data_IF_790743459562
#
_entry.id   IF_790743459562
#
_cell.length_a   1.000
_cell.length_b   1.000
_cell.length_c   1.000
_cell.angle_alpha   90.00
_cell.angle_beta   90.00
_cell.angle_gamma   90.00
#
_symmetry.space_group_name_H-M   'P 1'
#
loop_
_entity.id
_entity.type
_entity.pdbx_description
1 polymer ?
#
# COMPACT_ATOMS: atom_id res chain seq x y z
N UNK A 1 16.95 -76.30 -46.21
CA UNK A 1 16.94 -75.73 -44.77
C UNK A 1 17.38 -74.40 -45.31
N UNK A 2 16.51 -74.14 -44.04
CA UNK A 2 15.86 -72.19 -44.18
C UNK A 2 17.45 -71.17 -44.06
N UNK A 3 17.22 -69.86 -44.63
CA UNK A 3 17.15 -68.79 -43.81
C UNK A 3 17.06 -67.57 -45.40
N UNK A 4 16.12 -66.70 -44.35
CA UNK A 4 15.69 -65.72 -45.12
C UNK A 4 16.71 -64.58 -44.75
N UNK A 5 16.87 -63.45 -45.94
CA UNK A 5 17.26 -62.32 -45.43
C UNK A 5 16.59 -60.93 -46.12
N UNK A 6 15.76 -60.69 -45.22
CA UNK A 6 15.29 -59.43 -45.04
C UNK A 6 15.40 -58.32 -45.20
N UNK A 7 15.13 -57.65 -45.74
CA UNK A 7 15.71 -55.75 -46.22
C UNK A 7 14.65 -55.23 -45.18
N UNK A 8 15.18 -54.51 -44.37
CA UNK A 8 14.81 -53.25 -43.48
C UNK A 8 14.47 -51.95 -44.11
N UNK A 9 13.44 -51.39 -44.47
CA UNK A 9 13.52 -49.75 -44.75
C UNK A 9 14.00 -49.35 -43.05
N UNK A 10 14.15 -48.31 -43.63
CA UNK A 10 14.69 -46.94 -42.66
C UNK A 10 13.53 -46.10 -42.19
N UNK A 11 13.22 -46.05 -40.86
CA UNK A 11 11.81 -45.62 -40.14
C UNK A 11 12.30 -44.05 -40.35
N UNK A 12 11.61 -43.23 -40.90
CA UNK A 12 11.79 -41.58 -41.20
C UNK A 12 11.31 -40.87 -39.69
N UNK A 13 11.77 -40.42 -38.94
CA UNK A 13 11.07 -40.03 -37.48
C UNK A 13 11.03 -37.99 -38.17
N UNK A 14 9.92 -37.96 -38.33
CA UNK A 14 9.16 -36.30 -38.55
C UNK A 14 8.97 -36.12 -36.98
N UNK A 15 9.94 -34.96 -36.99
CA UNK A 15 10.32 -33.88 -35.85
C UNK A 15 9.15 -32.85 -36.29
N UNK A 16 8.23 -33.24 -34.87
CA UNK A 16 7.42 -31.86 -35.08
C UNK A 16 7.68 -30.65 -34.24
N UNK A 17 7.79 -29.89 -35.19
CA UNK A 17 8.21 -27.80 -34.95
C UNK A 17 7.61 -27.43 -33.93
N UNK A 18 6.58 -27.71 -32.42
CA UNK A 18 6.55 -26.80 -31.41
C UNK A 18 6.18 -25.20 -31.75
N UNK A 19 5.28 -24.70 -32.24
CA UNK A 19 5.42 -23.52 -32.27
C UNK A 19 5.01 -22.86 -30.41
N UNK A 20 6.05 -22.11 -30.06
CA UNK A 20 5.86 -21.65 -28.58
C UNK A 20 5.14 -20.41 -28.86
N UNK A 21 4.10 -20.04 -28.57
CA UNK A 21 3.74 -18.77 -28.46
C UNK A 21 4.13 -18.07 -27.25
N UNK A 22 5.22 -17.27 -27.50
CA UNK A 22 5.68 -16.40 -26.82
C UNK A 22 4.53 -15.34 -26.12
N UNK A 23 3.57 -15.76 -24.85
CA UNK A 23 2.46 -14.68 -24.76
C UNK A 23 3.59 -13.44 -24.35
N UNK A 24 3.25 -12.58 -25.06
CA UNK A 24 3.43 -10.79 -24.51
C UNK A 24 2.63 -10.66 -23.46
N UNK A 25 3.10 -10.59 -22.04
CA UNK A 25 2.51 -10.26 -20.97
C UNK A 25 2.82 -8.55 -21.25
N UNK A 26 1.25 -7.44 -21.76
CA UNK A 26 0.80 -6.35 -21.81
C UNK A 26 1.44 -5.86 -20.31
N UNK A 27 2.20 -4.71 -20.30
CA UNK A 27 2.35 -4.29 -18.98
C UNK A 27 0.90 -4.11 -18.43
N UNK A 28 0.98 -4.48 -16.82
CA UNK A 28 -0.27 -4.47 -16.28
C UNK A 28 -0.67 -3.01 -15.76
N UNK A 29 -1.70 -1.99 -16.62
CA UNK A 29 -1.65 -0.76 -16.01
C UNK A 29 -2.62 -0.57 -14.96
N UNK A 30 -1.87 -0.33 -14.01
CA UNK A 30 -2.69 0.17 -12.53
C UNK A 30 -2.83 1.65 -12.30
N UNK A 31 -3.63 2.57 -11.95
CA UNK A 31 -3.96 3.16 -11.80
C UNK A 31 -3.43 3.87 -10.35
N UNK A 32 -2.46 4.96 -10.31
CA UNK A 32 -1.16 4.97 -9.00
C UNK A 32 -2.55 6.48 -8.35
N UNK A 33 -2.72 6.58 -7.31
CA UNK A 33 -3.40 7.65 -6.50
C UNK A 33 -2.89 7.74 -5.59
N UNK A 34 -2.27 9.40 -4.59
CA UNK A 34 -1.25 9.43 -3.66
C UNK A 34 -2.39 10.19 -3.11
N UNK A 35 -2.39 10.18 -1.58
CA UNK A 35 -2.91 10.87 -0.19
C UNK A 35 -1.87 11.06 0.25
N UNK A 36 -1.72 12.57 0.94
CA UNK A 36 -0.10 13.25 1.97
C UNK A 36 -1.99 13.91 2.95
N UNK A 37 -1.69 13.68 4.17
CA UNK A 37 -2.16 14.69 5.38
C UNK A 37 -2.18 15.62 4.81
N UNK A 38 -2.35 16.70 5.36
CA UNK A 38 -2.33 18.47 4.95
C UNK A 38 -1.40 18.88 5.79
N UNK A 39 -0.79 20.00 5.19
CA UNK A 39 0.27 20.70 5.69
C UNK A 39 0.01 21.35 6.77
N UNK A 40 0.87 21.15 8.00
CA UNK A 40 0.59 21.59 9.16
C UNK A 40 -0.26 20.33 10.03
N UNK A 41 -0.70 19.66 9.46
CA UNK A 41 -1.55 18.51 10.40
C UNK A 41 -1.33 18.56 11.87
N UNK A 42 -1.70 18.18 12.81
CA UNK A 42 -0.97 18.09 14.31
C UNK A 42 -2.02 16.87 14.82
N UNK A 43 -1.61 16.00 15.45
CA UNK A 43 -2.36 15.08 16.44
C UNK A 43 -1.97 15.56 17.98
N UNK A 44 -2.83 15.28 18.75
CA UNK A 44 -2.51 15.85 20.68
C UNK A 44 -1.43 16.68 19.97
N UNK A 45 -1.46 18.31 19.41
CA UNK A 45 -0.33 19.09 19.32
C UNK A 45 0.95 18.71 18.83
N UNK A 46 1.32 17.28 18.65
CA UNK A 46 2.34 17.03 17.70
C UNK A 46 2.42 17.24 15.86
N UNK A 47 3.30 17.66 15.23
CA UNK A 47 3.00 17.52 14.00
C UNK A 47 3.11 16.16 13.40
N UNK A 48 2.40 16.00 12.66
CA UNK A 48 2.48 14.80 11.50
C UNK A 48 1.83 14.98 10.43
N UNK A 49 3.27 13.66 9.31
CA UNK A 49 3.17 14.10 8.18
C UNK A 49 3.02 12.73 7.53
N UNK A 50 1.96 12.03 6.72
CA UNK A 50 2.20 10.69 6.48
C UNK A 50 1.65 10.63 5.18
N UNK A 51 1.64 9.70 4.12
CA UNK A 51 1.28 9.51 2.44
C UNK A 51 0.83 8.06 2.38
N UNK A 52 -0.30 8.07 1.78
CA UNK A 52 -0.91 6.76 0.70
C UNK A 52 -0.45 6.51 0.03
N UNK A 53 -0.19 5.84 -1.04
CA UNK A 53 0.08 5.31 -2.30
C UNK A 53 -0.86 4.34 -2.50
N UNK A 54 -1.97 4.28 -3.37
CA UNK A 54 -2.64 3.00 -4.04
C UNK A 54 -2.30 2.78 -5.23
N UNK A 55 -2.08 2.09 -5.39
CA UNK A 55 -2.30 0.90 -6.71
C UNK A 55 -3.87 0.02 -7.06
N UNK A 56 -4.36 0.53 -7.99
CA UNK A 56 -5.38 -0.29 -8.26
C UNK A 56 -5.55 -1.24 -8.87
N UNK A 57 -5.53 -2.42 -9.37
CA UNK A 57 -5.48 -3.43 -10.63
C UNK A 57 -6.14 -4.31 -10.31
N UNK A 58 -6.42 -4.99 -11.71
CA UNK A 58 -7.92 -6.45 -11.51
C UNK A 58 -8.06 -7.09 -10.61
N UNK A 59 -9.15 -6.77 -9.04
CA UNK A 59 -9.04 -7.60 -7.79
C UNK A 59 -8.00 -7.01 -7.06
N UNK A 60 -7.69 -6.19 -7.44
CA UNK A 60 -6.30 -5.86 -6.26
C UNK A 60 -5.90 -4.39 -6.15
N UNK A 61 -5.95 -4.08 -5.02
CA UNK A 61 -5.06 -2.84 -4.48
C UNK A 61 -3.76 -3.06 -3.51
N UNK A 62 -3.04 -2.06 -4.26
CA UNK A 62 -1.49 -2.53 -3.41
C UNK A 62 -1.52 -1.03 -2.66
N UNK A 63 -0.92 -0.71 -1.75
CA UNK A 63 -0.71 0.41 -0.93
C UNK A 63 0.76 0.39 -0.23
N UNK A 64 0.99 1.45 -0.11
CA UNK A 64 2.40 1.53 0.62
C UNK A 64 2.26 2.81 1.28
N UNK A 65 1.99 2.85 2.34
CA UNK A 65 1.80 3.50 3.97
C UNK A 65 2.64 3.94 4.73
N UNK A 66 2.97 5.58 4.39
CA UNK A 66 4.33 6.09 4.76
C UNK A 66 4.31 7.15 5.63
N UNK A 67 5.52 7.17 7.04
CA UNK A 67 5.06 8.33 7.68
C UNK A 67 6.22 9.35 7.47
N UNK A 68 6.30 10.46 6.90
CA UNK A 68 7.29 11.18 6.82
C UNK A 68 7.80 12.17 7.64
N UNK A 69 6.77 12.43 8.75
CA UNK A 69 7.37 12.76 10.02
C UNK A 69 8.88 12.94 10.63
N UNK A 70 9.71 13.08 10.36
CA UNK A 70 10.79 13.08 10.98
C UNK A 70 11.19 13.59 12.24
N UNK A 71 12.07 12.42 13.38
CA UNK A 71 12.40 13.10 14.29
C UNK A 71 11.11 13.03 15.38
N UNK A 72 10.35 12.23 15.00
CA UNK A 72 9.31 11.78 16.03
C UNK A 72 9.70 12.27 17.80
N UNK A 73 8.58 13.05 18.10
CA UNK A 73 8.76 13.08 19.89
C UNK A 73 8.20 11.80 20.35
N UNK A 74 7.04 11.05 20.18
CA UNK A 74 6.31 10.73 20.65
C UNK A 74 5.66 9.46 19.80
N UNK A 75 4.93 8.14 20.49
CA UNK A 75 4.64 6.99 19.34
C UNK A 75 2.99 7.86 18.85
N UNK A 76 2.57 8.70 19.84
CA UNK A 76 1.24 9.38 18.97
C UNK A 76 1.50 10.14 17.42
N UNK A 77 2.86 10.21 16.79
CA UNK A 77 3.53 10.26 15.63
C UNK A 77 3.53 9.27 14.77
N UNK A 78 3.80 8.05 15.05
CA UNK A 78 3.91 6.82 14.44
C UNK A 78 1.96 6.56 13.92
N UNK A 79 2.36 6.21 12.95
CA UNK A 79 0.98 5.77 11.89
C UNK A 79 0.30 4.18 12.18
N UNK A 80 -0.60 4.16 13.17
CA UNK A 80 -1.18 2.63 13.27
C UNK A 80 -2.75 2.41 11.78
N UNK A 81 -3.00 3.01 11.72
CA UNK A 81 -4.45 2.99 10.80
C UNK A 81 -4.64 3.78 9.44
N UNK A 82 -5.34 2.94 8.65
CA UNK A 82 -5.37 3.65 7.06
C UNK A 82 -6.84 3.37 6.68
N UNK A 83 -7.88 3.99 6.78
CA UNK A 83 -9.29 3.61 6.08
C UNK A 83 -9.78 4.97 4.93
N UNK A 84 -10.38 4.11 3.87
CA UNK A 84 -10.51 4.28 2.74
C UNK A 84 -11.88 3.95 2.16
N UNK A 85 -12.63 4.24 1.07
CA UNK A 85 -13.91 3.75 0.05
C UNK A 85 -13.20 3.89 -1.35
N UNK A 86 -13.32 2.45 -1.91
CA UNK A 86 -13.48 2.28 -3.16
C UNK A 86 -14.94 3.25 -4.23
N UNK A 87 -14.21 4.25 -5.11
CA UNK A 87 -15.28 4.62 -5.81
C UNK A 87 -16.11 3.62 -6.76
N UNK A 88 -16.29 2.12 -6.70
CA UNK A 88 -16.74 1.27 -6.77
C UNK A 88 -17.76 0.73 -5.95
N UNK A 89 -17.65 1.23 -4.93
CA UNK A 89 -18.45 0.60 -4.14
C UNK A 89 -18.34 -0.74 -2.90
N UNK A 90 -17.30 -1.31 -3.40
CA UNK A 90 -16.53 -2.38 -2.73
C UNK A 90 -17.10 -2.58 -1.70
N UNK A 91 -17.74 -3.65 -1.01
CA UNK A 91 -18.05 -4.18 0.60
C UNK A 91 -17.48 -5.42 1.11
N UNK A 92 -16.56 -5.61 0.52
CA UNK A 92 -15.74 -7.14 1.25
C UNK A 92 -14.14 -6.91 0.47
N UNK A 93 -13.07 -7.63 0.92
CA UNK A 93 -11.81 -7.98 0.54
C UNK A 93 -11.05 -8.40 1.64
N UNK A 94 -10.02 -8.88 1.40
CA UNK A 94 -9.06 -9.61 2.10
C UNK A 94 -7.92 -8.96 1.82
N UNK A 95 -6.42 -8.89 3.21
CA UNK A 95 -5.66 -8.49 2.98
C UNK A 95 -4.69 -10.21 2.95
N UNK A 96 -4.02 -9.59 1.74
CA UNK A 96 -3.25 -10.79 0.74
C UNK A 96 -2.09 -11.14 1.82
N UNK A 97 -1.48 -9.84 1.72
CA UNK A 97 0.29 -9.66 2.42
C UNK A 97 0.46 -8.39 2.63
N UNK A 98 1.67 -8.36 3.47
CA UNK A 98 1.86 -7.40 3.59
C UNK A 98 3.24 -7.62 4.20
N UNK A 99 4.25 -6.10 4.20
CA UNK A 99 5.40 -6.01 4.67
C UNK A 99 6.22 -4.91 4.67
N UNK A 100 7.29 -4.80 5.84
CA UNK A 100 7.49 -3.74 6.16
C UNK A 100 9.20 -3.87 6.91
N UNK A 101 10.07 -3.12 7.01
CA UNK A 101 11.31 -3.57 7.90
C UNK A 101 11.32 -3.14 9.46
N UNK A 102 11.67 -4.08 9.90
CA UNK A 102 11.40 -3.55 11.22
C UNK A 102 12.67 -2.94 11.75
N UNK A 103 12.16 -1.52 12.44
CA UNK A 103 13.43 -0.76 13.39
C UNK A 103 13.05 -0.29 15.14
N UNK A 104 14.05 -0.91 15.65
CA UNK A 104 14.27 -0.78 16.78
C UNK A 104 15.29 0.42 17.27
N UNK A 105 14.57 1.17 17.95
CA UNK A 105 15.26 2.63 18.92
C UNK A 105 15.86 2.05 20.28
N UNK A 106 16.88 2.72 20.62
CA UNK A 106 17.46 2.85 21.52
C UNK A 106 17.56 3.40 22.01
N UNK A 107 17.55 3.63 23.42
CA UNK A 107 17.63 4.50 24.46
C UNK A 107 18.25 6.14 24.16
N UNK A 108 19.37 5.71 23.61
CA UNK A 108 20.04 6.85 22.99
C UNK A 108 19.49 8.23 21.55
N UNK A 109 18.19 7.01 21.14
CA UNK A 109 17.70 7.43 20.15
C UNK A 109 18.17 7.13 18.72
N UNK A 110 19.62 6.33 18.43
CA UNK A 110 20.18 5.72 17.89
C UNK A 110 18.96 4.38 17.35
N UNK A 111 19.42 4.19 16.05
CA UNK A 111 17.96 2.89 15.74
C UNK A 111 19.08 1.84 15.02
N UNK A 112 18.32 0.40 14.62
CA UNK A 112 18.90 -0.53 14.28
C UNK A 112 18.09 -1.07 13.25
N UNK A 113 17.89 -1.15 11.82
CA UNK A 113 16.95 -1.79 10.79
C UNK A 113 17.55 -3.47 11.25
N UNK A 114 16.49 -4.30 10.90
CA UNK A 114 15.96 -5.72 10.86
C UNK A 114 15.52 -5.94 9.22
N UNK A 115 15.17 -7.12 9.72
CA UNK A 115 14.90 -8.03 8.26
C UNK A 115 13.27 -7.23 7.91
N UNK A 116 13.17 -7.62 6.76
CA UNK A 116 11.54 -7.18 6.39
C UNK A 116 10.56 -8.72 7.01
N UNK A 117 9.43 -8.15 7.28
CA UNK A 117 8.79 -9.41 8.24
C UNK A 117 7.23 -8.68 7.82
N UNK A 118 6.38 -9.78 7.87
CA UNK A 118 5.12 -9.84 7.91
C UNK A 118 4.83 -8.86 8.45
N UNK A 119 3.81 -7.40 8.39
CA UNK A 119 3.68 -5.98 9.61
C UNK A 119 2.85 -6.51 10.31
N UNK A 120 1.89 -7.45 10.84
CA UNK A 120 0.94 -7.81 11.59
C UNK A 120 -0.30 -7.40 12.07
N UNK A 121 -0.82 -6.24 10.77
CA UNK A 121 -1.88 -5.30 10.86
C UNK A 121 -2.58 -6.42 10.79
N UNK A 122 -4.01 -5.86 10.33
CA UNK A 122 -4.95 -7.02 10.02
C UNK A 122 -6.22 -5.68 8.67
N UNK A 123 -7.47 -6.24 8.44
CA UNK A 123 -7.93 -5.60 7.40
C UNK A 123 -9.46 -5.75 7.77
N UNK A 124 -10.62 -4.78 8.08
CA UNK A 124 -12.18 -5.03 8.22
C UNK A 124 -12.44 -4.10 7.66
N UNK A 125 -14.13 -4.87 7.04
CA UNK A 125 -14.98 -3.67 5.86
C UNK A 125 -16.19 -3.70 6.55
N UNK A 126 -16.33 -2.24 6.87
CA UNK A 126 -17.86 -2.09 7.53
C UNK A 126 -18.63 -1.05 6.18
N UNK A 127 -19.72 -1.69 5.92
CA UNK A 127 -20.19 -0.85 5.08
C UNK A 127 -19.25 -1.26 3.41
N UNK A 128 -19.10 0.20 3.05
CA UNK A 128 -18.18 0.26 1.77
C UNK A 128 -16.71 0.99 2.49
N UNK A 129 -16.48 0.96 4.07
CA UNK A 129 -15.22 1.46 4.66
C UNK A 129 -14.29 0.50 5.07
N UNK A 130 -12.92 0.62 3.61
CA UNK A 130 -11.99 -0.28 4.40
C UNK A 130 -11.08 -0.11 5.54
N UNK A 131 -10.96 -0.27 6.48
CA UNK A 131 -10.02 -0.24 7.81
C UNK A 131 -8.82 -1.07 7.99
N UNK A 132 -7.18 -0.62 7.35
CA UNK A 132 -6.14 -1.47 7.60
C UNK A 132 -5.82 -1.05 8.65
N UNK A 133 -5.97 -1.97 10.23
CA UNK A 133 -5.19 -1.16 11.31
C UNK A 133 -4.41 -2.09 11.83
N UNK A 134 -3.32 -1.71 13.08
CA UNK A 134 -2.30 -2.29 13.47
C UNK A 134 -3.03 -2.45 15.30
N UNK A 135 -4.11 -1.12 15.22
CA UNK A 135 -5.02 -1.27 16.64
C UNK A 135 -5.97 -2.75 16.71
N UNK A 136 -5.78 -3.31 18.04
CA UNK A 136 -6.36 -4.47 18.27
C UNK A 136 -6.24 -6.18 18.45
N UNK A 137 -4.63 -6.32 17.24
CA UNK A 137 -4.03 -7.19 16.86
C UNK A 137 -3.36 -7.72 17.52
N UNK A 138 -2.78 -8.91 17.88
CA UNK A 138 -1.98 -9.29 19.34
C UNK A 138 -0.28 -8.48 18.48
N UNK A 139 0.13 -7.84 17.37
CA UNK A 139 1.46 -7.24 17.24
C UNK A 139 1.45 -5.85 18.13
N UNK A 140 -0.17 -5.24 17.82
CA UNK A 140 -0.03 -3.72 19.23
C UNK A 140 0.65 -3.67 20.69
N UNK A 141 1.51 -3.17 20.57
CA UNK A 141 1.58 -1.80 20.03
C UNK A 141 2.72 -1.28 19.70
N UNK A 142 3.22 -2.97 19.16
CA UNK A 142 4.42 -2.89 18.41
C UNK A 142 4.05 -2.89 16.76
N UNK A 143 5.03 -2.33 16.25
CA UNK A 143 4.90 -2.25 14.14
C UNK A 143 3.91 -1.44 13.65
N UNK A 144 3.69 -0.17 14.59
CA UNK A 144 3.41 1.10 14.06
C UNK A 144 4.97 2.05 13.02
N UNK A 145 4.48 2.35 12.22
CA UNK A 145 5.21 2.90 11.20
C UNK A 145 6.10 4.19 12.10
N UNK A 146 7.04 4.15 12.20
CA UNK A 146 7.73 5.46 12.06
C UNK A 146 8.22 5.78 11.39
N UNK A 147 8.68 7.25 11.64
CA UNK A 147 9.05 7.83 10.46
C UNK A 147 10.78 8.06 10.29
N UNK A 148 11.36 8.66 9.48
CA UNK A 148 12.66 8.86 9.37
C UNK A 148 13.46 9.88 10.53
N UNK A 149 14.69 9.24 10.39
CA UNK A 149 15.05 10.29 11.71
C UNK A 149 15.30 11.56 11.49
N UNK A 150 16.44 12.27 12.32
CA UNK A 150 16.90 13.65 11.94
C UNK A 150 18.24 13.57 10.87
N UNK A 151 18.42 14.83 10.46
CA UNK A 151 19.50 14.74 9.93
C UNK A 151 21.15 13.72 9.99
N UNK A 152 21.37 13.81 11.45
CA UNK A 152 22.33 13.05 12.29
C UNK A 152 22.09 11.61 12.73
N UNK A 153 20.93 11.15 12.09
CA UNK A 153 20.81 10.04 11.38
C UNK A 153 20.60 9.41 12.82
N UNK A 154 19.72 9.77 13.84
CA UNK A 154 19.20 9.69 15.34
C UNK A 154 17.44 10.29 15.74
N UNK A 155 16.77 9.79 16.32
CA UNK A 155 15.41 10.50 16.42
C UNK A 155 16.17 11.24 18.26
N UNK A 156 16.61 12.27 17.99
CA UNK A 156 17.40 13.37 19.10
C UNK A 156 15.59 13.82 19.66
N UNK A 157 14.46 14.08 19.52
CA UNK A 157 13.54 14.59 20.12
C UNK A 157 12.30 13.16 20.80
N UNK A 158 12.76 12.07 20.14
CA UNK A 158 11.89 10.96 20.74
C UNK A 158 12.14 10.96 22.48
N UNK A 159 10.94 10.58 23.27
CA UNK A 159 10.69 10.54 24.49
C UNK A 159 10.66 8.90 24.99
N UNK A 160 10.60 8.19 26.06
CA UNK A 160 10.62 7.31 26.36
C UNK A 160 9.42 6.26 25.71
N UNK A 161 8.15 6.59 25.18
CA UNK A 161 7.26 5.97 24.19
C UNK A 161 8.16 5.13 22.98
N UNK A 162 9.60 5.80 22.06
CA UNK A 162 9.74 5.63 21.28
C UNK A 162 11.55 4.72 21.90
N UNK A 163 12.25 5.89 22.65
CA UNK A 163 13.62 5.62 23.14
C UNK A 163 13.51 4.26 23.68
N UNK A 164 13.95 3.50 23.39
CA UNK A 164 14.50 1.98 24.60
C UNK A 164 13.25 1.18 24.81
N UNK A 165 11.80 1.69 23.69
CA UNK A 165 10.65 1.01 24.72
C UNK A 165 9.91 -0.15 24.18
N UNK A 166 8.98 -0.30 25.44
CA UNK A 166 8.35 -1.34 24.87
C UNK A 166 7.68 -1.37 23.45
N UNK A 167 7.46 -0.51 23.04
CA UNK A 167 7.30 -0.44 21.71
C UNK A 167 7.87 -1.24 20.51
N UNK A 168 9.32 -1.34 20.89
CA UNK A 168 9.72 -1.44 19.92
C UNK A 168 9.70 -3.21 19.68
N UNK A 169 9.86 -3.63 18.47
CA UNK A 169 10.04 -2.89 17.13
C UNK A 169 9.43 -2.28 16.50
N UNK A 170 9.63 -1.10 15.87
CA UNK A 170 8.24 -0.27 14.98
C UNK A 170 8.88 -0.90 13.51
N UNK A 171 7.78 -0.67 12.91
CA UNK A 171 8.16 -0.57 11.03
C UNK A 171 8.80 0.52 10.71
N UNK A 172 9.89 0.69 10.11
CA UNK A 172 10.95 1.59 9.67
C UNK A 172 10.51 2.77 8.81
N UNK A 173 9.71 4.29 8.55
CA UNK A 173 9.49 4.64 7.32
C UNK A 173 8.32 4.37 6.58
N UNK A 174 8.24 2.93 6.32
CA UNK A 174 6.82 3.04 5.55
C UNK A 174 6.47 1.83 6.04
N UNK A 175 5.57 0.86 5.14
CA UNK A 175 5.11 -0.79 4.85
C UNK A 175 4.01 -0.90 3.64
N UNK A 176 3.95 -1.93 3.41
CA UNK A 176 3.49 -2.52 1.99
C UNK A 176 2.20 -3.23 2.11
N UNK A 177 1.21 -2.99 1.65
CA UNK A 177 0.14 -3.96 1.97
C UNK A 177 -0.45 -4.63 0.47
N UNK A 178 -0.59 -5.68 0.63
CA UNK A 178 -1.65 -6.18 -0.76
C UNK A 178 -3.22 -6.70 -0.72
N UNK A 179 -3.98 -5.98 -0.96
CA UNK A 179 -5.66 -6.33 -0.65
C UNK A 179 -5.61 -7.23 -1.89
N UNK A 180 -6.41 -8.03 -1.46
CA UNK A 180 -7.64 -9.08 -2.65
C UNK A 180 -8.76 -8.01 -2.84
N UNK A 181 -9.53 -7.77 -3.59
CA UNK A 181 -11.07 -6.87 -3.41
C UNK A 181 -11.45 -6.88 -5.00
N UNK A 182 -12.09 -8.24 -4.74
CA UNK A 182 -13.24 -8.71 -6.05
C UNK A 182 -13.86 -7.28 -6.69
N UNK A 183 -13.64 -7.27 -7.93
CA UNK A 183 -14.35 -6.06 -8.76
C UNK A 183 -13.53 -4.73 -9.29
N UNK A 184 -12.50 -4.80 -7.88
CA UNK A 184 -11.32 -3.71 -8.32
C UNK A 184 -10.71 -3.64 -10.01
N UNK A 185 -10.90 -2.29 -10.66
CA UNK A 185 -10.11 -2.81 -11.96
C UNK A 185 -9.16 -1.36 -11.51
N UNK A 186 -8.13 -1.21 -12.88
CA UNK A 186 -7.17 0.29 -12.60
C UNK A 186 -8.54 1.48 -12.92
N UNK A 187 -9.62 1.39 -13.28
CA UNK A 187 -10.51 2.44 -13.70
C UNK A 187 -10.82 2.70 -11.93
N UNK A 188 -10.82 1.79 -10.82
CA UNK A 188 -11.43 1.94 -9.68
C UNK A 188 -10.57 3.49 -8.76
N UNK A 189 -11.40 4.27 -8.57
CA UNK A 189 -10.79 5.06 -7.68
C UNK A 189 -11.04 5.06 -5.83
N UNK A 190 -10.35 6.12 -5.39
CA UNK A 190 -9.81 5.97 -4.24
C UNK A 190 -10.58 7.04 -3.44
N UNK A 191 -11.36 7.02 -2.41
CA UNK A 191 -11.64 8.36 -1.93
C UNK A 191 -11.99 8.29 -0.30
N UNK A 192 -12.69 9.40 0.36
CA UNK A 192 -12.56 9.30 1.96
C UNK A 192 -11.38 8.90 2.82
N UNK A 193 -9.76 9.19 2.28
CA UNK A 193 -9.16 8.82 3.21
C UNK A 193 -9.01 9.40 4.52
N UNK A 194 -8.49 8.60 5.22
CA UNK A 194 -8.05 8.75 6.83
C UNK A 194 -7.07 8.41 7.37
N UNK A 195 -5.57 9.27 7.70
CA UNK A 195 -4.88 8.30 8.47
C UNK A 195 -4.90 8.37 9.94
N UNK A 196 -4.80 7.45 10.52
CA UNK A 196 -4.40 6.93 12.36
C UNK A 196 -3.56 6.95 12.63
N UNK A 197 -3.03 7.40 13.63
CA UNK A 197 -1.75 7.96 14.48
C UNK A 197 -1.85 7.11 15.85
N UNK A 198 -0.80 7.08 16.43
CA UNK A 198 -1.14 6.76 17.84
C UNK A 198 -1.29 5.25 18.14
N UNK A 199 -1.44 4.90 19.23
CA UNK A 199 -1.68 3.36 19.63
C UNK A 199 -2.65 3.25 20.47
N UNK A 200 -3.67 4.26 20.36
CA UNK A 200 -5.54 4.30 20.95
C UNK A 200 -6.34 4.68 20.01
N UNK A 201 -7.35 4.11 19.66
CA UNK A 201 -8.72 4.49 19.23
C UNK A 201 -9.22 5.55 19.20
N UNK A 202 -9.58 6.20 18.09
CA UNK A 202 -9.71 7.67 18.16
C UNK A 202 -9.14 8.75 17.24
N UNK A 203 -7.68 8.42 16.54
CA UNK A 203 -6.54 9.74 16.48
C UNK A 203 -6.56 9.69 14.99
N UNK A 204 -7.55 10.94 14.58
CA UNK A 204 -8.27 10.35 13.28
C UNK A 204 -7.55 11.72 11.98
N UNK A 205 -6.74 11.18 11.13
CA UNK A 205 -6.65 12.82 10.46
C UNK A 205 -7.31 12.25 9.28
N UNK A 206 -8.55 13.01 8.43
CA UNK A 206 -8.97 13.51 7.22
C UNK A 206 -8.50 13.91 6.02
N UNK A 207 -8.18 13.78 5.48
CA UNK A 207 -7.47 13.81 3.99
C UNK A 207 -8.82 14.24 3.04
N UNK A 208 -8.57 15.65 2.26
CA UNK A 208 -9.76 16.07 1.54
C UNK A 208 -8.83 15.11 -0.18
N UNK A 209 -9.85 14.98 -0.65
CA UNK A 209 -9.92 14.47 -2.45
C UNK A 209 -8.74 15.14 -2.80
N UNK A 210 -7.44 14.48 -3.78
CA UNK A 210 -6.58 15.43 -4.34
C UNK A 210 -7.53 15.76 -5.74
N UNK A 211 -6.85 16.87 -5.72
CA UNK A 211 -7.84 18.40 -6.76
C UNK A 211 -7.29 18.22 -7.95
N UNK A 212 -6.62 16.63 -8.62
CA UNK A 212 -6.03 15.91 -9.76
C UNK A 212 -7.74 15.36 -10.41
N UNK A 213 -8.49 14.85 -8.98
CA UNK A 213 -9.90 14.38 -9.59
C UNK A 213 -10.63 15.13 -10.20
N UNK A 214 -10.92 16.07 -9.39
CA UNK A 214 -11.85 17.56 -9.88
C UNK A 214 -11.15 17.89 -11.01
N UNK A 215 -9.96 18.05 -11.32
CA UNK A 215 -9.80 18.61 -12.59
C UNK A 215 -9.71 17.46 -13.92
N UNK A 216 -9.61 16.25 -13.38
CA UNK A 216 -10.64 15.29 -14.78
C UNK A 216 -11.59 15.44 -14.97
N UNK A 217 -12.81 15.41 -13.75
CA UNK A 217 -14.36 15.93 -14.01
C UNK A 217 -14.50 17.32 -15.04
N UNK A 218 -14.12 17.98 -14.58
CA UNK A 218 -14.20 19.58 -15.31
C UNK A 218 -13.78 19.15 -16.45
N UNK A 219 -12.91 18.51 -16.94
CA UNK A 219 -11.97 19.05 -18.36
C UNK A 219 -12.56 17.79 -19.09
N UNK A 220 -13.10 16.33 -18.80
CA UNK A 220 -14.23 15.95 -19.40
C UNK A 220 -15.55 16.48 -19.74
N UNK A 221 -16.46 17.44 -18.66
CA UNK A 221 -17.28 18.03 -18.55
C UNK A 221 -17.05 19.41 -20.03
N UNK A 222 -15.89 19.81 -20.39
CA UNK A 222 -15.64 20.77 -21.22
C UNK A 222 -15.69 20.43 -22.19
N UNK A 223 -14.96 19.18 -22.50
CA UNK A 223 -14.87 18.69 -24.27
C UNK A 223 -16.31 17.81 -24.06
N UNK A 224 -16.98 17.72 -23.43
CA UNK A 224 -18.62 17.02 -23.83
C UNK A 224 -19.05 18.59 -24.15
N UNK A 225 -18.95 19.59 -23.71
CA UNK A 225 -19.79 21.23 -24.03
C UNK A 225 -19.25 21.27 -25.60
N UNK A 226 -18.12 20.88 -25.57
CA UNK A 226 -17.23 21.61 -27.31
C UNK A 226 -17.71 20.46 -28.45
N UNK A 227 -18.04 19.55 -27.98
CA UNK A 227 -18.57 18.21 -29.18
C UNK A 227 -20.17 18.51 -28.83
N UNK A 228 -21.02 18.79 -28.46
CA UNK A 228 -22.16 19.55 -28.36
C UNK A 228 -22.09 21.00 -29.00
N UNK A 229 -21.48 21.71 -28.79
CA UNK A 229 -21.54 23.12 -29.98
C UNK A 229 -20.97 22.97 -31.23
N UNK A 230 -20.04 21.81 -31.92
CA UNK A 230 -20.25 21.55 -33.14
C UNK A 230 -20.91 20.64 -33.96
N UNK A 231 -22.18 20.28 -33.64
CA UNK A 231 -22.80 19.56 -33.50
C UNK A 231 -24.20 20.29 -34.08
N UNK A 232 -23.86 21.35 -33.94
CA UNK A 232 -25.15 22.60 -33.79
C UNK A 232 -25.06 23.75 -34.92
#
# INVERSE_FOLDING_TARGET
>A
MVSRCVFAPMLRRFCALGIVLVGVSGPALGAIIVYETPAGSAFSGESVWARATFTTAVNQVTIVLENLQADQKSVGQCLSGLRFILSTGQSSGALSSSNGVERTVATNGTYSDGGTVSVGWQMSVTGEEFFLTLLGTSMSPKHTILGPPNASDVYARANNSINGSSHNPFLGESAAFVLSVPGVTAGSGISSVTFCFNTSPGSEIYVPEPAALSLLGLGGACLVFRRRRRQS
#
